data_IF_658819355511
#
_entry.id   IF_658819355511
#
_cell.length_a   1.000
_cell.length_b   1.000
_cell.length_c   1.000
_cell.angle_alpha   90.00
_cell.angle_beta   90.00
_cell.angle_gamma   90.00
#
_symmetry.space_group_name_H-M   'P 1'
#
loop_
_entity.id
_entity.type
_entity.pdbx_description
1 polymer ?
#
# COMPACT_ATOMS: atom_id res chain seq x y z
N UNK A 1 30.66 9.49 4.10
CA UNK A 1 29.48 9.06 4.37
C UNK A 1 28.89 7.80 4.15
N UNK A 2 27.93 7.69 4.93
CA UNK A 2 27.51 6.18 4.98
C UNK A 2 26.11 6.05 4.01
N UNK A 3 26.62 5.33 3.35
CA UNK A 3 25.10 5.26 2.46
C UNK A 3 23.67 5.05 3.07
N UNK A 4 23.99 4.19 4.04
CA UNK A 4 22.61 3.79 4.64
C UNK A 4 22.10 5.44 5.26
N UNK A 5 22.68 6.43 5.80
CA UNK A 5 22.05 7.90 5.78
C UNK A 5 21.75 8.33 5.09
N UNK A 6 21.79 8.33 3.79
CA UNK A 6 21.43 8.87 2.69
C UNK A 6 19.89 8.06 2.46
N UNK A 7 19.48 6.78 2.59
CA UNK A 7 18.25 6.17 2.57
C UNK A 7 17.52 6.54 3.43
N UNK A 8 17.74 7.15 4.64
CA UNK A 8 17.27 7.24 5.90
C UNK A 8 16.27 8.51 5.37
N UNK A 9 16.86 9.52 5.07
CA UNK A 9 16.56 11.04 4.70
C UNK A 9 15.29 11.02 3.72
N UNK A 10 15.86 10.14 2.26
CA UNK A 10 15.02 10.08 1.71
C UNK A 10 13.77 9.07 1.63
N UNK A 11 14.15 8.73 3.13
CA UNK A 11 12.56 7.47 3.39
C UNK A 11 11.43 8.38 4.03
N UNK A 12 12.04 9.18 4.95
CA UNK A 12 11.44 10.62 5.80
C UNK A 12 10.86 11.17 4.65
N UNK A 13 11.14 11.84 3.91
CA UNK A 13 10.56 12.66 2.72
C UNK A 13 9.60 12.00 1.91
N UNK A 14 10.04 10.50 2.08
CA UNK A 14 9.14 9.85 1.17
C UNK A 14 7.42 9.70 1.82
N UNK A 15 7.66 9.32 3.17
CA UNK A 15 5.83 8.93 3.85
C UNK A 15 5.79 10.76 3.92
N UNK A 16 6.52 11.60 4.25
CA UNK A 16 5.42 12.77 4.04
C UNK A 16 4.86 12.73 2.69
N UNK A 17 5.90 12.83 1.55
CA UNK A 17 5.28 13.13 0.33
C UNK A 17 4.13 12.23 -0.21
N UNK A 18 3.74 11.12 0.57
CA UNK A 18 2.97 9.92 0.02
C UNK A 18 1.76 10.94 1.14
N UNK A 19 1.81 11.37 2.04
CA UNK A 19 1.13 11.89 3.05
C UNK A 19 0.29 13.06 2.51
N UNK A 20 1.30 13.87 1.84
CA UNK A 20 0.54 15.38 1.44
C UNK A 20 0.14 15.23 -0.09
N UNK A 21 0.60 14.32 -0.59
CA UNK A 21 0.08 14.15 -2.19
C UNK A 21 -1.27 13.02 -2.04
N UNK A 22 -1.47 12.06 -1.13
CA UNK A 22 -2.35 11.57 -0.70
C UNK A 22 -3.87 12.35 -0.13
N UNK A 23 -3.28 13.46 0.39
CA UNK A 23 -4.30 14.19 0.65
C UNK A 23 -4.69 13.83 2.40
N UNK A 24 -3.99 13.18 2.92
CA UNK A 24 -4.13 12.93 4.49
C UNK A 24 -5.02 11.50 4.02
N UNK A 25 -4.58 10.64 3.02
CA UNK A 25 -5.22 9.34 3.29
C UNK A 25 -4.00 8.59 3.55
N UNK A 26 -3.41 8.59 3.47
CA UNK A 26 -1.91 8.22 4.17
C UNK A 26 -1.49 8.50 5.16
N UNK A 27 -1.56 7.58 6.54
CA UNK A 27 -1.48 7.91 7.65
C UNK A 27 -0.54 7.08 9.02
N UNK A 28 0.71 7.05 8.88
CA UNK A 28 0.84 5.98 9.98
C UNK A 28 0.45 5.70 11.50
N UNK A 29 0.07 7.20 11.21
CA UNK A 29 0.09 7.47 12.88
C UNK A 29 -1.45 6.89 13.35
N UNK A 30 -1.70 5.88 13.08
CA UNK A 30 -3.09 5.67 13.11
C UNK A 30 -3.32 4.17 14.19
N UNK A 31 -2.06 3.79 15.12
CA UNK A 31 -2.26 2.43 15.85
C UNK A 31 -3.45 2.28 16.92
N UNK A 32 -3.02 3.33 17.53
CA UNK A 32 -4.31 3.20 18.81
C UNK A 32 -5.70 2.85 18.12
N UNK A 33 -6.15 3.94 16.83
CA UNK A 33 -7.65 3.77 15.73
C UNK A 33 -7.95 2.00 15.54
N UNK A 34 -6.60 1.41 15.13
CA UNK A 34 -6.34 0.16 14.64
C UNK A 34 -6.92 -0.64 15.74
N UNK A 35 -5.92 -0.63 16.92
CA UNK A 35 -6.03 -1.49 18.02
C UNK A 35 -7.83 -1.23 18.55
N UNK A 36 -7.96 0.02 18.66
CA UNK A 36 -9.44 0.11 19.09
C UNK A 36 -10.76 -0.97 18.48
N UNK A 37 -10.62 -0.62 16.89
CA UNK A 37 -11.05 -1.36 15.67
C UNK A 37 -10.40 -2.85 15.84
N UNK A 38 -9.63 -3.28 16.90
CA UNK A 38 -9.22 -4.72 17.29
C UNK A 38 -8.76 -5.37 15.89
N UNK A 39 -7.77 -4.39 15.13
CA UNK A 39 -6.65 -5.22 13.83
C UNK A 39 -5.40 -4.68 14.06
N UNK A 40 -4.99 -4.34 15.25
CA UNK A 40 -3.89 -4.27 16.05
C UNK A 40 -3.62 -4.98 17.55
N UNK A 41 -2.99 -4.96 17.96
CA UNK A 41 -2.37 -6.19 19.13
C UNK A 41 -3.27 -4.71 20.39
N UNK A 42 -3.69 -5.24 21.39
CA UNK A 42 -4.47 -4.22 22.32
C UNK A 42 -3.42 -3.98 23.37
N UNK A 43 -3.43 -2.28 23.25
CA UNK A 43 -2.11 -1.40 24.43
C UNK A 43 -2.90 -0.95 25.40
N UNK A 44 -1.89 -1.36 26.64
CA UNK A 44 -2.59 -0.14 27.72
C UNK A 44 -3.34 0.99 27.64
N UNK A 45 -5.21 1.06 28.16
CA UNK A 45 -6.04 1.91 27.22
C UNK A 45 -6.11 3.39 27.71
N UNK A 46 -4.30 3.76 27.79
CA UNK A 46 -4.59 5.50 28.27
C UNK A 46 -5.38 5.78 26.92
N UNK A 47 -6.30 7.04 27.97
CA UNK A 47 -7.52 7.87 27.07
C UNK A 47 -6.14 8.61 26.16
N UNK A 48 -6.35 8.51 24.60
CA UNK A 48 -5.62 9.19 23.81
C UNK A 48 -6.18 10.59 23.94
N UNK A 49 -5.89 11.58 24.58
CA UNK A 49 -6.63 12.90 24.73
C UNK A 49 -6.04 13.60 23.53
N UNK A 50 -5.82 13.77 22.86
CA UNK A 50 -5.12 14.50 21.37
C UNK A 50 -4.62 13.77 20.60
N UNK A 51 -5.54 13.43 19.41
CA UNK A 51 -4.78 13.07 17.62
C UNK A 51 -4.24 13.93 17.33
N UNK A 52 -2.81 13.61 17.01
CA UNK A 52 -2.18 14.61 16.14
C UNK A 52 -0.91 13.12 15.15
N UNK A 53 -1.04 13.38 13.77
CA UNK A 53 -0.44 13.12 13.18
C UNK A 53 1.03 13.79 13.01
N UNK A 54 1.41 14.33 14.11
CA UNK A 54 2.54 15.16 14.29
C UNK A 54 4.04 14.04 14.44
N UNK A 55 5.00 14.26 14.37
CA UNK A 55 6.11 13.70 14.71
C UNK A 55 7.20 13.94 14.23
N UNK A 56 8.53 14.02 14.43
CA UNK A 56 9.71 14.50 14.02
C UNK A 56 11.01 13.20 14.91
N UNK A 57 11.22 13.18 13.68
CA UNK A 57 12.54 11.98 13.35
C UNK A 57 13.84 12.58 13.31
N UNK A 58 14.70 12.53 14.60
CA UNK A 58 16.17 12.75 14.54
C UNK A 58 17.15 12.13 13.90
N UNK A 59 17.48 12.35 12.66
CA UNK A 59 18.82 11.23 12.42
C UNK A 59 20.03 10.87 12.87
N UNK A 60 19.94 12.16 13.41
CA UNK A 60 21.52 12.12 14.28
C UNK A 60 21.62 11.38 15.51
N UNK A 61 20.83 11.46 16.35
CA UNK A 61 20.12 10.42 17.59
C UNK A 61 19.44 9.00 17.57
N UNK A 62 18.98 9.21 16.18
CA UNK A 62 18.55 7.96 15.57
C UNK A 62 16.91 8.07 16.53
N UNK A 63 16.43 9.19 17.22
CA UNK A 63 15.47 8.89 17.79
C UNK A 63 14.06 9.57 17.15
N UNK A 64 12.65 9.48 17.68
CA UNK A 64 11.78 9.83 17.62
C UNK A 64 10.13 10.38 17.99
N UNK A 65 10.25 11.66 18.21
CA UNK A 65 9.42 12.45 19.24
C UNK A 65 8.39 12.11 18.20
N UNK A 66 7.03 11.44 18.94
CA UNK A 66 5.67 11.77 19.00
C UNK A 66 5.06 12.96 20.00
N UNK A 67 4.21 13.61 19.31
CA UNK A 67 3.11 14.77 19.95
C UNK A 67 1.84 14.32 20.43
N UNK A 68 1.86 13.35 20.36
CA UNK A 68 0.10 12.58 20.48
C UNK A 68 0.80 11.50 22.05
N UNK A 69 -0.31 10.72 22.09
CA UNK A 69 -0.32 9.12 22.38
C UNK A 69 -0.43 7.80 21.76
N UNK A 70 -1.09 9.02 20.37
CA UNK A 70 -1.20 7.72 19.58
C UNK A 70 0.30 7.05 19.02
N UNK A 71 -0.15 5.57 18.18
CA UNK A 71 1.12 4.98 18.08
C UNK A 71 1.45 4.77 16.38
N UNK A 72 2.60 3.99 16.07
CA UNK A 72 2.75 4.10 14.47
C UNK A 72 2.11 2.26 14.26
N UNK A 73 1.51 2.34 13.36
CA UNK A 73 0.97 1.47 12.48
C UNK A 73 1.57 1.27 11.39
N UNK A 74 2.70 0.78 11.12
CA UNK A 74 3.31 0.31 9.95
C UNK A 74 3.12 -0.86 9.10
N UNK A 75 1.56 -1.37 8.91
CA UNK A 75 1.28 -2.27 8.03
C UNK A 75 1.24 -1.91 6.51
N UNK A 76 0.45 -0.61 6.54
CA UNK A 76 0.50 -0.14 5.02
C UNK A 76 1.74 0.44 4.42
N UNK A 77 2.74 -0.36 5.01
CA UNK A 77 4.13 0.07 4.20
C UNK A 77 5.27 -1.75 4.74
N UNK A 78 4.96 -1.85 5.22
CA UNK A 78 5.99 -2.76 5.88
C UNK A 78 6.19 -4.10 5.55
N UNK A 79 5.78 -4.74 4.22
CA UNK A 79 5.39 -5.63 3.21
C UNK A 79 6.29 -5.21 2.57
N UNK A 80 6.10 -4.37 1.59
CA UNK A 80 6.52 -3.56 0.48
C UNK A 80 8.20 -2.99 0.62
N UNK A 81 8.32 -3.08 2.22
CA UNK A 81 9.50 -1.89 2.60
C UNK A 81 10.25 -3.82 2.58
N UNK A 82 9.40 -4.67 3.06
CA UNK A 82 10.63 -5.81 3.47
C UNK A 82 10.55 -6.46 1.58
N UNK A 83 10.32 -6.30 0.92
CA UNK A 83 10.42 -7.31 -0.52
C UNK A 83 10.97 -5.94 -1.12
N UNK A 84 11.13 -4.54 -0.99
CA UNK A 84 12.28 -4.12 -1.37
C UNK A 84 13.47 -4.13 -1.10
N UNK A 85 13.56 -4.14 0.27
CA UNK A 85 14.91 -4.55 1.27
C UNK A 85 15.95 -5.89 0.91
N UNK A 86 14.76 -6.63 0.13
CA UNK A 86 15.40 -7.99 -0.57
C UNK A 86 15.63 -8.15 -2.11
N UNK A 87 14.55 -7.51 -2.40
CA UNK A 87 15.32 -6.98 -3.97
C UNK A 87 16.99 -6.07 -4.04
N UNK A 88 17.03 -5.15 -2.74
CA UNK A 88 18.00 -4.32 -2.91
C UNK A 88 19.44 -5.33 -2.58
N UNK A 89 19.31 -6.06 -1.39
CA UNK A 89 20.22 -7.38 -1.48
C UNK A 89 20.63 -8.21 -2.60
N UNK A 90 19.46 -8.34 -3.49
CA UNK A 90 20.03 -9.43 -5.02
C UNK A 90 20.32 -8.82 -5.47
N UNK A 91 19.73 -7.59 -6.14
CA UNK A 91 20.38 -6.79 -7.16
C UNK A 91 21.96 -6.17 -7.04
N UNK A 92 22.45 -6.13 -5.70
CA UNK A 92 23.90 -5.17 -4.85
C UNK A 92 24.36 -6.64 -5.44
N UNK A 93 24.20 -7.93 -5.23
CA UNK A 93 24.80 -9.19 -5.63
C UNK A 93 24.82 -9.56 -6.78
N UNK A 94 24.24 -8.87 -7.73
CA UNK A 94 24.53 -9.14 -9.04
C UNK A 94 22.85 -10.48 -9.56
N UNK A 95 22.08 -11.14 -8.75
CA UNK A 95 20.77 -11.63 -8.68
C UNK A 95 20.25 -11.13 -9.59
N UNK A 96 20.28 -10.79 -11.05
CA UNK A 96 19.33 -10.02 -11.70
C UNK A 96 18.04 -10.09 -12.18
N UNK A 97 17.19 -11.27 -11.96
CA UNK A 97 16.44 -11.97 -12.50
C UNK A 97 15.87 -12.75 -11.57
N UNK A 98 14.74 -12.19 -10.89
CA UNK A 98 14.04 -11.98 -9.67
C UNK A 98 12.40 -12.15 -9.46
N UNK A 99 12.01 -12.81 -9.01
CA UNK A 99 10.53 -12.85 -8.39
C UNK A 99 10.85 -12.70 -7.05
N UNK A 100 10.30 -11.36 -6.04
CA UNK A 100 9.89 -11.33 -4.94
C UNK A 100 8.20 -11.13 -4.61
N UNK A 101 7.65 -12.18 -3.65
CA UNK A 101 6.65 -12.14 -3.19
C UNK A 101 6.10 -12.06 -1.49
N UNK A 102 5.74 -11.71 -0.77
CA UNK A 102 5.11 -11.28 0.32
C UNK A 102 3.68 -10.93 0.94
N UNK A 103 3.13 -12.12 0.53
CA UNK A 103 1.84 -11.72 1.23
C UNK A 103 0.60 -10.50 -0.32
N UNK A 104 1.27 -10.56 -1.25
CA UNK A 104 1.09 -9.95 -2.43
C UNK A 104 1.45 -8.45 -2.78
N UNK A 105 2.34 -8.03 -2.06
CA UNK A 105 3.46 -7.23 -2.12
C UNK A 105 4.81 -8.12 -3.06
N UNK A 106 4.88 -7.53 -4.52
CA UNK A 106 5.31 -8.35 -5.45
C UNK A 106 6.46 -7.52 -5.89
N UNK A 107 7.94 -7.94 -6.45
CA UNK A 107 8.85 -7.20 -7.13
C UNK A 107 9.17 -7.98 -8.15
N UNK A 108 8.97 -8.36 -9.54
CA UNK A 108 9.45 -8.76 -10.77
C UNK A 108 10.68 -7.75 -11.47
N UNK A 109 11.67 -8.56 -11.44
CA UNK A 109 12.84 -7.47 -11.96
C UNK A 109 13.48 -8.83 -13.04
N UNK A 110 13.68 -7.88 -14.42
CA UNK A 110 14.64 -9.24 -15.26
C UNK A 110 13.89 -9.98 -15.82
N UNK A 111 14.23 -11.42 -16.29
CA UNK A 111 13.12 -12.67 -16.91
C UNK A 111 13.59 -13.54 -16.07
N UNK A 112 12.38 -14.37 -16.86
CA UNK A 112 12.56 -16.01 -16.26
C UNK A 112 13.29 -16.73 -17.08
N UNK A 113 14.58 -16.85 -17.39
CA UNK A 113 15.12 -18.22 -18.07
C UNK A 113 14.87 -16.93 -19.65
N UNK A 114 14.88 -16.08 -19.85
CA UNK A 114 14.62 -15.58 -21.35
C UNK A 114 12.87 -15.24 -21.74
N UNK A 115 12.09 -15.32 -20.95
CA UNK A 115 10.82 -15.24 -20.81
C UNK A 115 10.22 -14.15 -19.91
N UNK A 116 9.43 -13.37 -20.63
CA UNK A 116 9.22 -11.98 -19.24
C UNK A 116 8.09 -12.43 -18.23
N UNK A 117 8.33 -12.03 -16.88
CA UNK A 117 7.53 -12.47 -15.92
C UNK A 117 5.82 -11.96 -15.92
N UNK A 118 4.85 -12.75 -15.53
CA UNK A 118 3.89 -12.61 -15.32
C UNK A 118 2.93 -12.62 -14.66
N UNK A 119 2.33 -11.74 -13.97
CA UNK A 119 1.65 -11.73 -12.51
C UNK A 119 0.06 -11.65 -12.75
N UNK A 120 -0.65 -12.80 -12.00
CA UNK A 120 -2.09 -12.73 -11.82
C UNK A 120 -2.45 -11.72 -10.97
N UNK A 121 -3.65 -10.73 -11.21
CA UNK A 121 -4.11 -9.78 -10.12
C UNK A 121 -5.09 -10.69 -9.94
N UNK A 122 -5.20 -11.11 -8.72
CA UNK A 122 -6.18 -12.10 -8.15
C UNK A 122 -7.91 -11.34 -8.37
N UNK A 123 -8.78 -12.41 -9.06
CA UNK A 123 -10.23 -11.68 -9.20
C UNK A 123 -10.83 -11.69 -7.47
N UNK A 124 -10.96 -10.50 -6.98
CA UNK A 124 -11.69 -10.50 -5.29
C UNK A 124 -13.40 -11.41 -5.33
N UNK A 125 -14.09 -11.61 -6.38
CA UNK A 125 -15.06 -11.89 -6.19
C UNK A 125 -15.25 -13.85 -6.53
N UNK A 126 -14.17 -13.98 -7.38
CA UNK A 126 -14.17 -15.38 -7.52
C UNK A 126 -13.03 -16.39 -6.70
N UNK A 127 -12.80 -17.53 -6.56
CA UNK A 127 -11.73 -18.22 -6.14
C UNK A 127 -10.19 -18.20 -6.53
N UNK A 128 -9.30 -18.74 -5.60
CA UNK A 128 -7.94 -17.98 -5.95
C UNK A 128 -7.23 -18.67 -7.45
N UNK A 129 -7.70 -19.30 -8.17
CA UNK A 129 -7.85 -19.58 -9.06
C UNK A 129 -8.13 -18.43 -10.38
N UNK A 130 -8.79 -17.53 -10.07
CA UNK A 130 -8.76 -16.92 -11.48
C UNK A 130 -8.32 -15.33 -11.05
N UNK A 131 -7.64 -14.95 -11.91
CA UNK A 131 -7.14 -13.66 -12.31
C UNK A 131 -8.06 -12.50 -13.02
N UNK A 132 -8.39 -11.07 -12.59
CA UNK A 132 -9.43 -10.40 -12.99
C UNK A 132 -7.91 -9.71 -14.45
N UNK A 133 -6.59 -9.69 -14.24
CA UNK A 133 -6.15 -9.54 -15.25
C UNK A 133 -4.08 -10.22 -15.24
N UNK A 134 -3.81 -10.39 -16.52
CA UNK A 134 -2.41 -11.03 -15.96
C UNK A 134 -1.15 -9.50 -16.32
N UNK A 135 -0.48 -9.15 -15.56
CA UNK A 135 0.48 -8.35 -15.85
C UNK A 135 1.69 -8.80 -16.59
N UNK A 136 2.38 -8.68 -17.54
CA UNK A 136 3.14 -9.29 -18.18
C UNK A 136 4.39 -8.44 -18.49
N UNK A 137 5.59 -8.68 -17.77
CA UNK A 137 7.02 -7.85 -17.45
C UNK A 137 7.44 -7.81 -19.13
N UNK A 138 7.08 -7.60 -20.07
CA UNK A 138 7.44 -8.08 -21.22
C UNK A 138 8.92 -6.87 -21.76
N UNK A 139 9.04 -5.84 -20.93
CA UNK A 139 10.33 -4.87 -20.92
C UNK A 139 11.66 -5.29 -19.99
N UNK A 140 10.88 -6.74 -19.43
CA UNK A 140 12.03 -7.34 -18.37
C UNK A 140 12.52 -6.15 -16.67
N UNK A 141 12.14 -5.00 -17.11
CA UNK A 141 12.43 -4.06 -16.11
C UNK A 141 11.42 -4.30 -14.76
N UNK A 142 12.32 -3.18 -13.48
CA UNK A 142 11.83 -3.31 -12.23
C UNK A 142 10.25 -3.43 -12.13
N UNK A 143 9.42 -3.76 -11.93
CA UNK A 143 8.07 -3.25 -11.45
C UNK A 143 7.63 -4.10 -9.91
N UNK A 144 7.34 -2.90 -9.15
CA UNK A 144 6.85 -2.80 -7.52
C UNK A 144 4.95 -3.26 -7.74
N UNK A 145 4.23 -3.88 -7.24
CA UNK A 145 3.49 -4.24 -7.29
C UNK A 145 2.34 -4.49 -6.21
N UNK A 146 1.49 -3.74 -5.41
CA UNK A 146 1.07 -3.95 -4.24
C UNK A 146 -0.46 -4.15 -4.56
N UNK A 147 -1.28 -4.85 -3.92
CA UNK A 147 -2.89 -4.75 -3.91
C UNK A 147 -3.38 -4.64 -2.08
N UNK A 148 -4.30 -3.99 -2.16
CA UNK A 148 -5.14 -3.51 -1.00
C UNK A 148 -6.11 -3.99 -1.57
N UNK A 149 -6.82 -4.76 -0.47
CA UNK A 149 -8.50 -4.79 -0.54
C UNK A 149 -9.84 -5.31 0.85
N UNK A 150 -10.48 -5.35 0.61
CA UNK A 150 -11.81 -5.65 1.51
C UNK A 150 -11.84 -6.95 1.90
N UNK A 151 -11.76 -7.71 1.12
CA UNK A 151 -12.76 -9.41 0.70
C UNK A 151 -11.53 -10.18 1.73
N UNK A 152 -10.60 -9.90 2.23
CA UNK A 152 -9.68 -10.91 2.98
C UNK A 152 -9.72 -10.32 4.55
N UNK A 153 -9.82 -9.40 4.88
CA UNK A 153 -9.82 -8.56 5.87
C UNK A 153 -10.63 -7.45 7.07
N UNK A 154 -11.30 -8.56 7.34
CA UNK A 154 -12.70 -7.89 7.98
C UNK A 154 -13.05 -8.55 8.61
N UNK A 155 -14.26 -7.67 9.37
CA UNK A 155 -14.67 -8.12 11.17
C UNK A 155 -15.93 -8.21 10.78
N UNK A 156 -16.89 -8.62 11.68
CA UNK A 156 -18.15 -8.54 11.81
C UNK A 156 -18.79 -8.42 12.80
N UNK A 157 -19.24 -6.86 13.10
CA UNK A 157 -19.81 -6.75 14.86
C UNK A 157 -20.98 -6.82 15.13
N UNK A 158 -21.19 -6.98 16.07
CA UNK A 158 -22.17 -7.23 16.98
C UNK A 158 -24.01 -6.92 16.21
N UNK A 159 -23.66 -5.67 15.71
CA UNK A 159 -24.69 -5.54 14.64
C UNK A 159 -24.72 -6.14 13.34
N UNK A 160 -23.84 -6.81 12.87
CA UNK A 160 -23.50 -7.52 11.56
C UNK A 160 -23.12 -7.32 10.71
N UNK A 161 -22.84 -5.90 10.90
CA UNK A 161 -22.13 -5.04 9.97
C UNK A 161 -20.49 -5.37 9.73
N UNK A 162 -20.42 -5.44 8.48
CA UNK A 162 -18.78 -5.36 7.85
C UNK A 162 -17.81 -4.48 8.33
N UNK A 163 -16.71 -4.84 9.11
CA UNK A 163 -16.01 -3.56 9.61
C UNK A 163 -14.20 -4.04 8.85
N UNK A 164 -14.10 -3.16 8.25
CA UNK A 164 -12.76 -3.33 6.90
C UNK A 164 -11.60 -2.91 8.27
N UNK A 165 -10.28 -3.50 7.75
CA UNK A 165 -9.02 -3.05 8.53
C UNK A 165 -9.07 -2.19 7.94
N UNK A 166 -9.07 -1.45 7.05
CA UNK A 166 -8.59 -0.15 6.29
C UNK A 166 -9.63 0.99 7.02
N UNK A 167 -9.07 1.59 7.33
CA UNK A 167 -9.24 3.16 7.86
C UNK A 167 -9.00 4.42 7.48
N UNK A 168 -10.07 5.11 7.58
CA UNK A 168 -9.92 6.43 6.59
C UNK A 168 -9.07 7.48 7.63
N UNK A 169 -8.21 8.09 7.56
CA UNK A 169 -7.68 9.12 8.71
C UNK A 169 -8.44 10.08 8.99
N UNK A 170 -8.67 10.46 8.43
CA UNK A 170 -9.68 12.14 8.25
C UNK A 170 -11.02 11.45 9.44
N UNK A 171 -11.64 10.54 9.32
CA UNK A 171 -12.38 10.09 9.95
C UNK A 171 -12.65 9.16 10.86
N UNK A 172 -11.50 8.77 11.18
CA UNK A 172 -10.68 7.66 12.20
C UNK A 172 -11.81 6.56 12.19
N UNK A 173 -12.73 6.50 11.32
CA UNK A 173 -13.33 5.16 10.91
C UNK A 173 -12.93 4.08 9.77
N UNK A 174 -13.32 2.79 10.38
CA UNK A 174 -13.13 1.84 8.99
C UNK A 174 -13.86 2.17 8.10
N UNK A 175 -13.64 2.31 6.76
CA UNK A 175 -14.14 2.62 5.52
C UNK A 175 -15.15 1.54 5.07
N UNK A 176 -16.38 2.31 4.41
CA UNK A 176 -17.51 2.12 3.55
C UNK A 176 -17.88 2.96 2.38
N UNK A 177 -16.82 1.76 1.31
CA UNK A 177 -17.26 1.99 0.07
C UNK A 177 -17.14 1.17 -1.07
N UNK A 178 -17.38 1.24 -1.93
CA UNK A 178 -17.61 -0.58 -2.75
C UNK A 178 -16.24 -0.89 -3.48
N UNK A 179 -15.00 -0.16 -3.29
CA UNK A 179 -13.57 -1.03 -3.82
C UNK A 179 -13.78 -2.79 -3.53
N UNK A 180 -13.58 -3.46 -4.39
CA UNK A 180 -13.08 -5.00 -4.18
C UNK A 180 -11.56 -4.90 -3.96
N UNK A 181 -11.01 -4.54 -4.82
CA UNK A 181 -9.43 -4.51 -4.89
C UNK A 181 -9.24 -3.28 -5.36
N UNK A 182 -7.54 -2.46 -4.91
CA UNK A 182 -6.86 -1.43 -5.58
C UNK A 182 -5.68 -1.92 -5.58
N UNK A 183 -5.02 -2.16 -7.20
CA UNK A 183 -3.55 -2.50 -6.99
C UNK A 183 -2.85 -1.11 -8.03
N UNK A 184 -1.63 -1.23 -7.17
CA UNK A 184 -0.60 0.04 -7.84
C UNK A 184 0.21 -0.73 -8.16
N UNK A 185 0.96 -0.14 -9.22
CA UNK A 185 2.12 -0.46 -10.11
C UNK A 185 3.19 0.47 -10.09
N UNK A 186 4.50 0.63 -9.77
CA UNK A 186 5.36 1.46 -9.31
C UNK A 186 6.84 0.90 -10.05
N UNK A 187 6.97 1.72 -10.81
CA UNK A 187 8.35 1.45 -11.44
C UNK A 187 9.73 1.30 -10.99
N UNK A 188 9.76 2.46 -9.49
CA UNK A 188 10.76 2.09 -9.05
C UNK A 188 10.75 1.57 -7.35
N UNK A 189 9.85 1.38 -6.60
CA UNK A 189 9.20 1.66 -5.28
C UNK A 189 8.12 0.86 -5.04
N UNK A 190 8.36 -0.59 -4.74
CA UNK A 190 7.16 -1.40 -4.12
C UNK A 190 6.61 -0.96 -2.61
N UNK A 191 7.48 0.01 -1.80
CA UNK A 191 7.31 0.31 -0.51
C UNK A 191 5.92 1.45 -1.16
N UNK A 192 6.69 2.49 -1.83
CA UNK A 192 5.30 3.37 -2.70
C UNK A 192 4.41 2.52 -3.13
N UNK A 193 4.51 1.69 -4.08
CA UNK A 193 2.92 1.29 -4.14
C UNK A 193 2.18 0.87 -3.39
N UNK A 194 2.47 0.02 -2.27
CA UNK A 194 2.02 -0.71 -0.62
C UNK A 194 1.33 0.60 -0.10
N UNK A 195 1.79 1.87 0.03
CA UNK A 195 1.39 2.68 0.82
C UNK A 195 0.27 3.28 0.22
N UNK A 196 0.49 3.52 -1.22
CA UNK A 196 -0.10 4.35 -2.13
C UNK A 196 -2.02 3.25 -2.43
N UNK A 197 -1.48 1.74 -2.42
CA UNK A 197 -2.57 0.75 -2.29
C UNK A 197 -3.47 1.45 -1.19
N UNK A 198 -3.36 1.12 0.03
CA UNK A 198 -3.85 1.47 0.92
C UNK A 198 -4.34 2.88 1.12
N UNK A 199 -3.71 3.74 0.43
CA UNK A 199 -4.11 5.08 0.82
C UNK A 199 -5.55 5.21 -0.28
N UNK A 200 -5.77 4.70 -1.66
CA UNK A 200 -6.53 4.98 -2.35
C UNK A 200 -7.68 3.97 -1.94
N UNK A 201 -7.60 2.81 -1.77
CA UNK A 201 -8.48 2.16 -0.64
C UNK A 201 -9.12 2.93 0.41
N UNK A 202 -8.83 3.59 1.29
CA UNK A 202 -8.96 4.42 1.81
C UNK A 202 -10.52 5.58 1.13
N UNK A 203 -9.72 6.29 0.28
CA UNK A 203 -10.32 7.27 -0.60
C UNK A 203 -11.83 7.18 -1.77
N UNK A 204 -12.16 6.13 -1.51
CA UNK A 204 -12.90 5.11 -2.46
C UNK A 204 -12.13 5.71 -4.33
N UNK A 205 -13.34 4.85 -4.95
CA UNK A 205 -12.32 4.81 -6.37
C UNK A 205 -12.33 6.31 -7.06
N UNK A 206 -13.50 7.32 -7.13
CA UNK A 206 -13.21 8.54 -7.74
C UNK A 206 -11.85 9.29 -7.39
N UNK A 207 -11.95 9.39 -5.90
CA UNK A 207 -10.70 10.58 -5.54
C UNK A 207 -9.66 9.76 -6.05
N UNK A 208 -9.21 8.48 -5.53
CA UNK A 208 -8.33 7.43 -5.74
C UNK A 208 -8.14 7.47 -7.42
N UNK A 209 -8.30 7.55 -8.20
CA UNK A 209 -8.68 7.48 -9.83
C UNK A 209 -7.82 8.90 -10.00
N UNK A 210 -8.38 10.28 -9.53
CA UNK A 210 -8.26 11.88 -9.52
C UNK A 210 -6.71 11.67 -8.72
N UNK A 211 -6.82 10.97 -8.15
CA UNK A 211 -5.14 11.50 -7.35
C UNK A 211 -4.20 10.57 -8.33
N UNK A 212 -4.40 9.55 -8.76
CA UNK A 212 -3.62 8.88 -9.13
C UNK A 212 -2.69 9.50 -10.41
N UNK A 213 -4.19 9.86 -11.16
CA UNK A 213 -4.25 10.67 -12.42
C UNK A 213 -3.09 12.04 -12.25
N UNK A 214 -3.23 12.77 -11.42
CA UNK A 214 -2.77 13.96 -10.92
C UNK A 214 -0.82 13.72 -10.64
N UNK A 215 -1.06 12.34 -9.88
CA UNK A 215 0.44 12.11 -9.18
C UNK A 215 1.79 11.22 -10.05
N UNK A 216 0.67 10.92 -11.80
CA UNK A 216 1.24 10.19 -12.60
C UNK A 216 1.19 8.76 -12.04
N UNK A 217 0.23 8.05 -11.24
CA UNK A 217 0.64 6.52 -10.63
C UNK A 217 -0.27 6.15 -11.34
N UNK A 218 0.55 4.26 -11.42
CA UNK A 218 -0.55 3.38 -12.43
C UNK A 218 -1.34 2.71 -10.95
N UNK A 219 -2.49 2.88 -11.31
CA UNK A 219 -3.83 2.37 -10.34
C UNK A 219 -4.14 1.61 -11.28
N UNK A 220 -4.91 0.36 -10.94
CA UNK A 220 -6.33 -0.44 -11.14
C UNK A 220 -7.72 -0.22 -10.08
N UNK A 221 -8.41 -0.17 -9.93
CA UNK A 221 -9.75 -0.12 -9.07
C UNK A 221 -10.59 -1.50 -9.85
N UNK A 222 -10.54 -2.36 -9.12
CA UNK A 222 -11.43 -2.83 -8.88
C UNK A 222 -12.95 -3.06 -7.51
N UNK A 223 -13.91 -2.84 -8.08
CA UNK A 223 -15.48 -2.30 -7.23
C UNK A 223 -16.30 -3.15 -7.80
N UNK A 224 -17.43 -2.91 -6.57
CA UNK A 224 -18.74 -3.29 -6.92
C UNK A 224 -19.64 -1.82 -7.67
N UNK A 225 -20.19 -2.07 -8.91
CA UNK A 225 -21.05 -1.14 -9.07
C UNK A 225 -22.81 -0.94 -9.04
N UNK A 226 -23.11 -2.11 -8.05
CA UNK A 226 -24.41 -2.64 -8.09
C UNK A 226 -25.26 -3.97 -8.86
N UNK A 227 -24.24 -4.28 -10.07
CA UNK A 227 -24.66 -5.32 -10.68
C UNK A 227 -23.57 -6.16 -10.68
N UNK A 228 -22.60 -5.86 -10.11
CA UNK A 228 -20.99 -6.70 -10.35
C UNK A 228 -20.40 -6.02 -9.87
N UNK A 229 -19.01 -6.97 -10.62
CA UNK A 229 -17.62 -6.38 -10.74
C UNK A 229 -17.55 -5.52 -11.73
N UNK A 230 -16.68 -4.40 -11.62
CA UNK A 230 -16.27 -3.77 -13.03
C UNK A 230 -14.80 -3.03 -12.36
N UNK A 231 -13.82 -2.52 -13.60
CA UNK A 231 -12.40 -2.05 -13.47
C UNK A 231 -12.60 -0.51 -14.00
N UNK A 232 -11.74 0.15 -13.25
CA UNK A 232 -11.17 1.21 -13.95
C UNK A 232 -10.06 0.99 -13.64
N UNK A 233 -9.36 2.37 -14.31
CA UNK A 233 -7.09 2.76 -14.32
C UNK A 233 -7.04 3.80 -14.54
N UNK A 234 -5.94 4.60 -13.81
CA UNK A 234 -5.43 5.61 -14.12
C UNK A 234 -4.56 5.78 -15.37
N UNK A 235 -3.91 6.94 -15.89
CA UNK A 235 -3.81 6.96 -17.39
C UNK A 235 -2.44 6.63 -16.95
N UNK A 236 -1.97 6.85 -15.99
CA UNK A 236 -0.37 5.57 -16.36
C UNK A 236 -0.38 4.56 -16.08
N UNK A 237 -1.44 3.70 -15.44
CA UNK A 237 -1.97 2.11 -15.97
C UNK A 237 -1.82 2.42 -17.94
N UNK A 238 -2.68 2.60 -18.33
CA UNK A 238 -2.16 2.71 -19.76
C UNK A 238 -1.13 3.26 -20.40
N UNK A 239 -0.04 4.50 -19.85
CA UNK A 239 0.85 4.22 -20.23
C UNK A 239 2.27 3.57 -20.00
N UNK A 240 2.00 2.70 -18.90
CA UNK A 240 3.43 1.60 -18.52
C UNK A 240 2.68 0.28 -19.54
N UNK A 241 1.66 0.42 -20.42
CA UNK A 241 1.16 -0.74 -21.28
C UNK A 241 0.78 -2.41 -20.44
N UNK A 242 0.16 -1.92 -19.54
CA UNK A 242 -0.52 -3.11 -18.42
C UNK A 242 -1.83 -3.59 -19.03
#
# INVERSE_FOLDING_TARGET
GDHRDLHLSLRRQRQMCIRDSSEGYYNIMMGKVSSDLGFAPDFDQSIVQKQTSKYELNENDKSLKRYSDNWFDLSSIAKGYAVQQIHEYLYLNNLRNHLIDIGGEIIINGDKNGSPWSIGIQNPLLNYESSSLVIDNKNNNFLGIASSGEYRNYKIDLDGNKISHTINPNTLKSIKNNNLSITVVDTNSVTYADAYATAFNAMGKEKAIKIANRNDIALMVIFDDGYGQDIVYSNKWYDLGL
#
